data_IF_192759629807
#
_entry.id   IF_192759629807
#
_cell.length_a   1.000
_cell.length_b   1.000
_cell.length_c   1.000
_cell.angle_alpha   90.00
_cell.angle_beta   90.00
_cell.angle_gamma   90.00
#
_symmetry.space_group_name_H-M   'P 1'
#
loop_
_entity.id
_entity.type
_entity.pdbx_description
1 polymer ?
#
# COMPACT_ATOMS: atom_id res chain seq x y z
N UNK A 1 15.33 -12.09 -19.69
CA UNK A 1 16.30 -11.16 -20.50
C UNK A 1 16.54 -10.17 -19.27
N UNK A 2 17.91 -9.99 -19.44
CA UNK A 2 18.35 -8.77 -18.01
C UNK A 2 18.00 -7.82 -19.02
N UNK A 3 17.21 -6.78 -18.96
CA UNK A 3 16.92 -5.68 -19.03
C UNK A 3 17.72 -5.06 -18.13
N UNK A 4 19.15 -4.11 -18.65
CA UNK A 4 19.58 -3.23 -17.91
C UNK A 4 18.82 -1.81 -17.88
N UNK A 5 18.76 -1.60 -16.83
CA UNK A 5 17.88 0.00 -16.41
C UNK A 5 19.03 1.08 -16.60
N UNK A 6 18.77 2.08 -17.87
CA UNK A 6 19.75 3.12 -18.12
C UNK A 6 18.69 4.62 -17.08
N UNK A 7 19.28 5.09 -16.21
CA UNK A 7 17.93 5.96 -15.12
C UNK A 7 18.00 7.06 -16.16
N UNK A 8 18.67 7.71 -17.19
CA UNK A 8 18.66 9.02 -17.98
C UNK A 8 17.86 8.47 -19.17
N UNK A 9 17.07 7.18 -19.68
CA UNK A 9 16.54 6.43 -20.47
C UNK A 9 15.11 6.04 -19.96
N UNK A 10 14.72 5.95 -18.58
CA UNK A 10 13.92 5.64 -17.72
C UNK A 10 12.64 6.41 -17.08
N UNK A 11 11.56 6.65 -17.75
CA UNK A 11 10.37 7.54 -16.85
C UNK A 11 9.76 6.84 -16.13
N UNK A 12 9.73 7.67 -14.84
CA UNK A 12 9.55 7.13 -13.30
C UNK A 12 7.93 7.68 -12.89
N UNK A 13 6.77 7.26 -13.16
CA UNK A 13 5.67 7.57 -11.74
C UNK A 13 5.64 7.43 -10.97
N UNK A 14 6.30 7.96 -9.82
CA UNK A 14 6.31 7.75 -8.49
C UNK A 14 4.70 8.74 -7.55
N UNK A 15 4.10 7.76 -7.02
CA UNK A 15 2.71 7.84 -6.45
C UNK A 15 2.71 7.85 -5.39
N UNK A 16 2.19 9.40 -4.51
CA UNK A 16 2.76 9.89 -3.22
C UNK A 16 1.45 10.38 -2.55
N UNK A 17 1.23 10.80 -1.64
CA UNK A 17 -0.23 11.19 -1.27
C UNK A 17 -1.35 10.14 -0.77
N UNK A 18 -1.95 10.44 -1.83
CA UNK A 18 -3.47 9.63 -1.45
C UNK A 18 -3.90 10.35 -0.30
N UNK A 19 -5.33 9.74 0.29
CA UNK A 19 -6.30 9.98 0.81
C UNK A 19 -6.29 9.19 2.20
N UNK A 20 -5.42 8.32 2.81
CA UNK A 20 -5.12 7.90 4.03
C UNK A 20 -4.95 8.67 5.20
N UNK A 21 -5.20 8.24 6.21
CA UNK A 21 -4.73 8.91 7.47
C UNK A 21 -2.98 8.89 7.09
N UNK A 22 -2.45 8.01 6.53
CA UNK A 22 -1.29 8.23 6.50
C UNK A 22 -0.40 9.08 5.31
N UNK A 23 -1.04 10.55 5.01
CA UNK A 23 -1.16 11.28 3.88
C UNK A 23 0.46 11.93 3.67
N UNK A 24 0.27 12.25 5.29
CA UNK A 24 1.74 13.28 5.34
C UNK A 24 2.65 12.27 5.13
N UNK A 25 2.86 11.21 6.03
CA UNK A 25 4.20 9.73 5.89
C UNK A 25 4.19 9.81 4.16
N UNK A 26 3.42 9.45 3.63
CA UNK A 26 3.37 9.42 2.08
C UNK A 26 4.14 10.33 1.46
N UNK A 27 3.98 11.73 1.57
CA UNK A 27 4.18 12.72 0.83
C UNK A 27 5.87 12.85 1.72
N UNK A 28 6.02 12.74 2.54
CA UNK A 28 7.44 12.83 2.89
C UNK A 28 8.25 11.87 2.69
N UNK A 29 7.70 10.36 2.27
CA UNK A 29 8.60 9.64 1.76
C UNK A 29 8.77 9.76 0.46
N UNK A 30 7.35 10.48 -0.23
CA UNK A 30 7.47 10.91 -1.56
C UNK A 30 8.60 11.76 -2.24
N UNK A 31 8.52 12.79 -1.08
CA UNK A 31 9.40 13.49 -1.09
C UNK A 31 10.59 12.81 -1.59
N UNK A 32 11.75 12.05 -0.66
CA UNK A 32 12.69 11.67 -0.10
C UNK A 32 13.25 10.61 -1.34
N UNK A 33 12.09 10.19 -1.58
CA UNK A 33 12.13 8.96 -3.32
C UNK A 33 12.89 10.05 -4.19
N UNK A 34 11.69 11.08 -4.54
CA UNK A 34 11.90 12.27 -5.51
C UNK A 34 13.33 12.49 -5.77
N UNK A 35 13.66 12.80 -4.70
CA UNK A 35 15.24 13.68 -4.53
C UNK A 35 16.21 12.37 -4.90
N UNK A 36 16.18 11.37 -4.12
CA UNK A 36 17.13 9.94 -4.80
C UNK A 36 17.15 9.64 -6.03
N UNK A 37 15.79 9.47 -6.90
CA UNK A 37 15.43 9.13 -8.22
C UNK A 37 16.17 10.02 -9.29
N UNK A 38 15.81 11.43 -8.77
CA UNK A 38 16.44 12.38 -9.61
C UNK A 38 17.83 12.64 -9.79
N UNK A 39 18.52 12.41 -8.17
CA UNK A 39 19.40 12.51 -8.02
C UNK A 39 20.30 11.23 -9.03
N UNK A 40 19.68 9.90 -8.96
CA UNK A 40 20.60 9.17 -9.86
C UNK A 40 19.89 8.94 -11.14
N UNK A 41 19.60 10.10 -11.93
CA UNK A 41 18.87 10.44 -13.04
C UNK A 41 18.14 9.99 -13.67
N UNK A 42 16.98 9.33 -13.02
CA UNK A 42 16.01 8.89 -13.70
C UNK A 42 14.71 10.40 -13.92
N UNK A 43 13.84 10.50 -15.04
CA UNK A 43 13.33 11.02 -14.89
C UNK A 43 11.86 10.77 -14.36
N UNK A 44 11.35 11.30 -13.46
CA UNK A 44 10.72 11.48 -12.37
C UNK A 44 9.02 12.39 -12.56
N UNK A 45 7.93 11.45 -12.47
CA UNK A 45 6.71 12.60 -12.78
C UNK A 45 6.06 12.46 -11.07
N UNK A 46 5.50 13.06 -10.43
CA UNK A 46 5.43 12.97 -9.25
C UNK A 46 3.34 12.76 -9.57
N UNK A 47 2.58 11.95 -8.73
CA UNK A 47 1.67 11.68 -8.85
C UNK A 47 0.72 11.47 -7.90
N UNK A 48 -0.12 12.44 -7.93
CA UNK A 48 -1.18 12.74 -6.22
C UNK A 48 -2.38 11.83 -6.89
N UNK A 49 -2.49 10.72 -6.19
CA UNK A 49 -3.86 10.15 -6.65
C UNK A 49 -5.51 10.19 -6.62
N UNK A 50 -5.31 11.52 -5.73
CA UNK A 50 -6.56 12.51 -5.02
C UNK A 50 -6.28 13.58 -5.80
N UNK A 51 -5.53 13.84 -6.73
CA UNK A 51 -5.84 15.02 -7.98
C UNK A 51 -6.12 14.50 -9.18
N UNK A 52 -6.97 15.24 -10.24
CA UNK A 52 -7.55 14.65 -11.12
C UNK A 52 -6.49 14.70 -12.40
N UNK A 53 -5.92 15.79 -12.27
CA UNK A 53 -5.10 16.38 -13.22
C UNK A 53 -3.96 15.26 -13.03
N UNK A 54 -3.46 14.79 -12.23
CA UNK A 54 -2.32 13.68 -11.76
C UNK A 54 -2.95 12.25 -12.30
N UNK A 55 -4.00 11.90 -12.11
CA UNK A 55 -4.68 10.51 -12.63
C UNK A 55 -4.48 10.70 -14.44
N UNK A 56 -4.87 12.33 -14.83
CA UNK A 56 -4.99 12.18 -16.28
C UNK A 56 -3.79 12.06 -17.04
N UNK A 57 -2.86 12.63 -16.00
CA UNK A 57 -1.10 12.70 -16.65
C UNK A 57 -1.02 11.14 -16.13
N UNK A 58 -0.91 10.54 -15.15
CA UNK A 58 -0.63 8.72 -15.24
C UNK A 58 -1.26 8.21 -16.47
N UNK A 59 -2.52 8.78 -16.70
CA UNK A 59 -3.35 7.52 -18.11
C UNK A 59 -2.52 8.06 -19.31
N UNK A 60 -2.36 9.50 -20.00
CA UNK A 60 -1.68 9.76 -20.61
C UNK A 60 -0.54 10.04 -21.40
N UNK A 61 0.02 9.76 -20.19
CA UNK A 61 1.92 9.96 -20.32
C UNK A 61 2.15 8.20 -20.56
N UNK A 62 3.53 8.02 -21.07
CA UNK A 62 4.02 6.52 -21.05
C UNK A 62 5.43 6.77 -19.99
N UNK A 63 4.94 5.45 -19.26
CA UNK A 63 5.69 5.63 -17.99
C UNK A 63 6.66 4.22 -18.33
N UNK A 64 7.86 3.68 -17.80
CA UNK A 64 8.66 2.63 -17.82
C UNK A 64 8.53 1.75 -16.50
N UNK A 65 7.88 2.80 -15.40
CA UNK A 65 7.52 2.35 -14.23
C UNK A 65 7.14 3.00 -13.02
N UNK A 66 6.20 2.53 -12.74
CA UNK A 66 5.60 3.08 -11.11
C UNK A 66 5.86 3.05 -9.95
N UNK A 67 6.60 3.71 -8.96
CA UNK A 67 7.55 3.51 -7.72
C UNK A 67 6.37 4.07 -6.96
N UNK A 68 5.46 2.80 -5.94
CA UNK A 68 4.76 3.52 -5.10
C UNK A 68 5.28 4.07 -3.40
N UNK A 69 4.69 4.98 -3.73
CA UNK A 69 5.76 5.34 -1.78
C UNK A 69 3.70 5.82 -1.08
N UNK A 70 2.55 5.19 -1.63
CA UNK A 70 1.69 5.21 -0.85
C UNK A 70 1.48 4.51 0.60
N UNK A 71 0.96 5.17 1.27
CA UNK A 71 0.70 3.88 2.80
C UNK A 71 -1.01 3.90 3.01
N UNK A 72 -1.48 3.03 3.45
CA UNK A 72 -2.63 2.65 3.68
C UNK A 72 -3.87 2.55 2.90
N UNK A 73 -4.93 3.05 2.68
CA UNK A 73 -6.07 3.16 1.52
C UNK A 73 -5.74 3.92 0.79
N UNK A 74 -5.88 2.71 -0.64
CA UNK A 74 -5.49 2.95 -2.04
C UNK A 74 -4.17 2.72 -2.73
N UNK A 75 -3.10 2.70 -1.71
CA UNK A 75 -1.71 2.08 -1.83
C UNK A 75 -1.20 0.94 -1.66
N UNK A 76 -2.13 0.37 -0.39
CA UNK A 76 -1.93 -1.06 0.09
C UNK A 76 -2.60 -1.69 -0.01
N UNK A 77 -4.58 -1.70 -0.66
CA UNK A 77 -5.45 -2.28 -1.02
C UNK A 77 -5.57 -2.98 -2.21
N UNK A 78 -4.71 -2.90 -2.85
CA UNK A 78 -4.77 -3.42 -4.50
C UNK A 78 -5.47 -2.21 -5.31
N UNK A 79 -5.77 -1.15 -5.13
CA UNK A 79 -6.32 -0.43 -5.70
C UNK A 79 -5.27 0.32 -6.75
N UNK A 80 -4.54 1.14 -6.63
CA UNK A 80 -3.73 2.00 -7.46
C UNK A 80 -3.24 0.64 -8.40
N UNK A 81 -2.40 -0.74 -7.92
CA UNK A 81 -2.24 -1.56 -8.07
C UNK A 81 -2.97 -2.02 -9.76
N UNK A 82 -4.54 -2.43 -9.38
CA UNK A 82 -4.99 -2.74 -10.55
C UNK A 82 -5.21 -1.83 -11.07
N UNK A 83 -4.91 -0.59 -11.20
CA UNK A 83 -5.42 0.86 -12.10
C UNK A 83 -4.00 0.55 -12.83
N UNK A 84 -2.69 0.55 -12.42
CA UNK A 84 -1.12 -0.06 -13.04
C UNK A 84 -1.31 -1.29 -13.50
N UNK A 85 -2.04 -2.00 -13.60
CA UNK A 85 -2.23 -3.44 -14.40
C UNK A 85 -3.27 -3.07 -15.49
N UNK A 86 -4.02 -2.43 -15.39
CA UNK A 86 -4.48 -2.10 -16.63
C UNK A 86 -4.23 -0.92 -17.63
N UNK A 87 -3.19 -0.07 -17.03
CA UNK A 87 -2.82 0.61 -17.92
C UNK A 87 -0.77 0.11 -18.14
N UNK A 88 -1.13 -1.22 -18.10
CA UNK A 88 0.38 -2.11 -18.24
C UNK A 88 1.58 -1.46 -17.62
N UNK A 89 1.72 -0.49 -17.06
CA UNK A 89 2.76 -0.10 -16.09
C UNK A 89 3.42 -0.68 -15.09
N UNK A 90 4.70 -1.33 -15.07
CA UNK A 90 5.24 -2.34 -14.14
C UNK A 90 5.22 -1.19 -12.84
N UNK A 91 5.04 -1.78 -11.68
CA UNK A 91 5.32 -1.15 -10.14
C UNK A 91 5.82 -1.94 -9.33
N UNK A 92 6.43 -0.75 -8.47
CA UNK A 92 7.25 -1.30 -6.74
C UNK A 92 6.23 -1.89 -6.07
N UNK A 93 6.86 -3.14 -5.41
CA UNK A 93 6.04 -3.98 -4.75
C UNK A 93 5.41 -5.54 -4.79
N UNK A 94 3.59 -5.53 -3.88
CA UNK A 94 3.13 -6.53 -3.97
C UNK A 94 1.92 -6.08 -5.27
N UNK A 95 1.31 -7.63 -6.00
CA UNK A 95 0.39 -7.39 -6.48
C UNK A 95 -0.89 -7.49 -6.06
N UNK A 96 -2.18 -6.79 -6.72
CA UNK A 96 -3.89 -6.52 -6.61
C UNK A 96 -4.33 -7.87 -5.19
N UNK A 97 -3.62 -8.77 -5.41
CA UNK A 97 -4.27 -10.03 -4.67
C UNK A 97 -3.43 -10.01 -3.20
N UNK A 98 -2.13 -9.80 -3.33
CA UNK A 98 -1.46 -9.84 -2.25
C UNK A 98 -1.69 -8.79 -1.24
N UNK A 99 -1.77 -7.37 -1.95
CA UNK A 99 -2.02 -6.07 -1.29
C UNK A 99 -3.44 -6.16 -0.50
N UNK A 100 -4.90 -6.48 -1.41
CA UNK A 100 -5.69 -6.86 -0.98
C UNK A 100 -6.06 -7.40 0.22
N UNK A 101 -5.32 -8.94 0.14
CA UNK A 101 -5.31 -9.50 1.34
C UNK A 101 -4.61 -8.95 2.64
N UNK A 102 -3.36 -8.77 1.94
CA UNK A 102 -2.37 -8.33 3.64
C UNK A 102 -2.91 -6.86 4.02
N UNK A 103 -3.82 -5.69 3.78
CA UNK A 103 -4.45 -4.75 4.46
C UNK A 103 -5.34 -5.65 5.39
N UNK A 104 -5.74 -6.38 5.02
CA UNK A 104 -7.40 -6.96 5.84
C UNK A 104 -6.67 -7.74 6.68
N UNK A 105 -6.52 -7.66 7.47
CA UNK A 105 -6.06 -8.78 8.66
C UNK A 105 -6.70 -9.70 9.23
N UNK A 106 -7.81 -9.58 8.99
CA UNK A 106 -8.57 -11.21 9.78
C UNK A 106 -8.50 -12.30 8.38
N UNK A 107 -8.66 -11.41 6.99
CA UNK A 107 -8.37 -12.10 5.77
C UNK A 107 -7.04 -12.99 5.73
N UNK A 108 -5.70 -12.36 6.14
CA UNK A 108 -4.76 -12.48 6.58
C UNK A 108 -4.55 -13.71 7.02
N UNK A 109 -5.07 -13.67 8.14
CA UNK A 109 -5.02 -14.75 9.28
C UNK A 109 -5.63 -15.83 8.98
N UNK A 110 -7.06 -15.93 8.47
CA UNK A 110 -7.21 -16.82 7.44
C UNK A 110 -6.34 -17.84 6.38
N UNK A 111 -5.44 -17.10 5.98
CA UNK A 111 -4.69 -17.12 4.74
C UNK A 111 -3.89 -18.42 5.28
N UNK A 112 -3.22 -17.76 7.05
CA UNK A 112 -2.01 -17.75 7.31
C UNK A 112 -1.64 -19.24 7.68
N UNK A 113 -3.25 -19.17 8.63
CA UNK A 113 -4.07 -20.74 9.62
C UNK A 113 -4.17 -22.00 8.05
N UNK A 114 -4.40 -20.90 6.85
CA UNK A 114 -4.75 -22.16 5.72
C UNK A 114 -2.98 -22.85 5.80
N UNK A 115 -2.05 -21.83 5.09
CA UNK A 115 -0.80 -22.74 4.61
C UNK A 115 0.03 -22.72 5.87
N UNK A 116 -0.15 -22.82 7.69
CA UNK A 116 0.33 -23.05 8.38
C UNK A 116 1.32 -22.23 8.88
N UNK A 117 1.26 -21.16 8.62
CA UNK A 117 2.40 -20.05 9.52
C UNK A 117 1.54 -19.64 10.62
N UNK A 118 2.22 -19.55 11.35
CA UNK A 118 1.72 -19.13 12.95
C UNK A 118 1.42 -17.75 13.42
N UNK A 119 0.36 -17.55 13.42
CA UNK A 119 0.13 -16.10 13.77
C UNK A 119 -0.75 -16.02 15.22
N UNK A 120 -0.95 -14.97 16.24
CA UNK A 120 -1.53 -14.53 17.15
C UNK A 120 -2.93 -14.98 17.19
N UNK A 121 -2.92 -15.27 18.25
CA UNK A 121 -5.33 -15.49 18.19
C UNK A 121 -5.55 -13.92 18.33
N UNK A 122 -6.63 -14.11 17.82
CA UNK A 122 -7.60 -12.46 17.18
C UNK A 122 -8.94 -12.93 17.23
N UNK A 123 -9.39 -11.65 17.62
CA UNK A 123 -11.11 -12.12 17.34
C UNK A 123 -11.11 -10.43 16.98
N UNK A 124 -12.41 -10.87 15.67
CA UNK A 124 -12.78 -9.57 14.96
C UNK A 124 -14.48 -9.19 15.65
N UNK A 125 -14.38 -7.89 16.20
CA UNK A 125 -14.89 -7.13 16.52
C UNK A 125 -15.81 -6.10 15.35
N UNK A 126 -17.11 -6.33 15.59
CA UNK A 126 -18.09 -5.46 14.44
C UNK A 126 -18.38 -4.30 15.29
N UNK A 127 -18.53 -4.36 16.48
CA UNK A 127 -19.12 -3.28 17.69
C UNK A 127 -18.22 -2.81 18.46
N UNK A 128 -18.50 -1.96 19.03
CA UNK A 128 -17.91 -2.11 20.61
C UNK A 128 -18.47 -2.75 21.61
N UNK A 129 -19.77 -3.11 21.49
CA UNK A 129 -20.56 -3.83 22.41
C UNK A 129 -20.50 -4.90 21.93
N UNK A 130 -20.00 -5.27 20.88
CA UNK A 130 -20.12 -7.24 20.79
C UNK A 130 -19.15 -8.07 22.36
N UNK A 131 -18.10 -7.70 22.83
CA UNK A 131 -17.13 -8.04 23.46
C UNK A 131 -17.14 -7.10 24.90
N UNK A 132 -17.62 -7.22 26.47
CA UNK A 132 -17.12 -6.34 27.41
C UNK A 132 -15.79 -6.44 27.50
N UNK A 133 -15.22 -5.30 28.24
CA UNK A 133 -13.45 -5.05 28.76
C UNK A 133 -13.51 -7.15 29.23
N UNK A 134 -13.84 -7.07 29.96
CA UNK A 134 -13.64 -7.96 31.18
C UNK A 134 -13.48 -9.49 30.37
N UNK A 135 -14.19 -9.75 29.31
CA UNK A 135 -14.85 -10.68 28.71
C UNK A 135 -13.26 -10.79 27.44
N UNK A 136 -12.47 -9.31 27.00
CA UNK A 136 -11.38 -9.26 26.52
C UNK A 136 -10.10 -9.63 27.03
N UNK A 137 -9.91 -9.20 28.40
CA UNK A 137 -9.30 -9.57 29.61
C UNK A 137 -8.72 -10.95 29.76
N UNK A 138 -9.93 -12.05 29.94
CA UNK A 138 -10.44 -13.15 30.28
C UNK A 138 -9.52 -14.15 29.31
N UNK A 139 -9.89 -13.60 27.65
CA UNK A 139 -9.37 -14.23 26.72
C UNK A 139 -8.30 -14.01 25.89
N UNK A 140 -7.59 -13.15 26.48
CA UNK A 140 -6.25 -12.41 25.56
C UNK A 140 -5.37 -12.18 26.39
N UNK A 141 -6.39 -12.08 28.25
CA UNK A 141 -4.89 -11.90 29.48
C UNK A 141 -5.08 -10.17 29.31
N UNK A 142 -4.01 -9.96 30.35
CA UNK A 142 -4.12 -8.34 30.91
C UNK A 142 -3.71 -7.16 29.37
N UNK A 143 -2.64 -8.11 28.67
CA UNK A 143 -2.11 -6.85 27.35
C UNK A 143 -2.48 -7.78 26.16
N UNK A 144 -3.17 -6.75 25.43
CA UNK A 144 -3.64 -7.57 23.88
C UNK A 144 -3.64 -6.00 23.25
N UNK A 145 -3.54 -6.16 21.78
CA UNK A 145 -3.31 -5.58 20.71
C UNK A 145 -4.71 -5.18 20.23
N UNK A 146 -5.55 -3.91 20.23
CA UNK A 146 -6.68 -3.40 19.19
C UNK A 146 -5.84 -2.60 17.84
N UNK A 147 -6.47 -3.04 16.71
CA UNK A 147 -6.40 -2.98 15.41
C UNK A 147 -7.63 -2.36 14.67
N UNK A 148 -7.84 -1.17 13.94
CA UNK A 148 -8.27 -1.36 12.46
C UNK A 148 -8.47 -2.40 11.68
N UNK A 149 -9.33 -3.03 11.18
CA UNK A 149 -9.20 -4.37 10.64
C UNK A 149 -8.38 -3.89 9.40
N UNK A 150 -8.44 -2.93 8.39
CA UNK A 150 -7.92 -2.78 7.44
C UNK A 150 -7.38 -1.37 7.36
N UNK A 151 -6.94 -0.65 7.94
CA UNK A 151 -6.29 0.24 7.96
C UNK A 151 -4.76 0.19 8.25
N UNK A 152 -3.84 0.61 8.02
CA UNK A 152 -2.30 0.29 8.07
C UNK A 152 -1.61 0.67 9.52
#
# INVERSE_FOLDING_TARGET
>A
MNTTIIPQETSVALISGGKSGEREISLVSGSAVYDALSDAGFSVTQIDPVKKEDLVTLVSEDFDVAFLALHGKLGEDGTIQGMLEILGIPYTGPGVWSSATAIDKPKTKIVYEQVGVPTPRAVLLHSPDQMKAEDIEREFGSSCVIKAATEG
#
